data_IF_483367216212
#
_entry.id   IF_483367216212
#
_cell.length_a   1.000
_cell.length_b   1.000
_cell.length_c   1.000
_cell.angle_alpha   90.00
_cell.angle_beta   90.00
_cell.angle_gamma   90.00
#
_symmetry.space_group_name_H-M   'P 1'
#
loop_
_entity.id
_entity.type
_entity.pdbx_description
1 polymer ?
#
# COMPACT_ATOMS: atom_id res chain seq x y z
N UNK A 1 7.48 -14.78 -0.93
CA UNK A 1 7.57 -13.44 -0.17
C UNK A 1 6.34 -12.56 -0.60
N UNK A 2 5.85 -12.27 0.55
CA UNK A 2 4.55 -10.76 0.87
C UNK A 2 4.36 -9.73 1.60
N UNK A 3 4.62 -8.57 1.00
CA UNK A 3 4.73 -7.16 1.80
C UNK A 3 2.77 -6.78 1.92
N UNK A 4 2.91 -6.02 2.84
CA UNK A 4 1.89 -5.75 2.92
C UNK A 4 2.20 -4.11 3.56
N UNK A 5 1.55 -3.17 2.67
CA UNK A 5 1.90 -1.50 3.03
C UNK A 5 0.98 -0.82 3.66
N UNK A 6 1.05 0.08 4.53
CA UNK A 6 0.54 0.67 4.78
C UNK A 6 1.02 2.54 4.66
N UNK A 7 0.38 3.39 4.19
CA UNK A 7 0.69 5.09 4.07
C UNK A 7 1.38 5.02 2.39
N UNK A 8 0.60 5.16 1.14
CA UNK A 8 1.36 5.42 0.22
C UNK A 8 1.06 6.42 -0.64
N UNK A 9 0.56 7.50 -0.28
CA UNK A 9 -0.04 9.29 -0.31
C UNK A 9 0.45 10.11 -0.09
N UNK A 10 1.71 10.26 -0.47
CA UNK A 10 1.96 11.96 -0.40
C UNK A 10 2.67 12.36 -1.85
N UNK A 11 1.98 11.47 -2.62
CA UNK A 11 2.32 12.40 -4.14
C UNK A 11 2.07 14.28 -4.28
N UNK A 12 2.81 14.83 -4.08
CA UNK A 12 2.67 16.35 -4.37
C UNK A 12 2.87 16.39 -5.81
N UNK A 13 1.65 16.19 -6.45
CA UNK A 13 1.49 16.76 -8.04
C UNK A 13 2.21 17.91 -8.31
N UNK A 14 3.10 18.84 -8.22
CA UNK A 14 3.31 19.84 -8.93
C UNK A 14 3.25 19.73 -10.06
N UNK A 15 1.93 20.66 -10.36
CA UNK A 15 1.59 20.69 -11.47
C UNK A 15 2.15 22.26 -11.69
N UNK A 16 3.31 22.52 -12.70
CA UNK A 16 3.64 23.71 -12.68
C UNK A 16 2.44 24.92 -14.20
N UNK A 17 2.14 25.39 -13.24
CA UNK A 17 0.95 26.52 -14.13
C UNK A 17 1.90 26.88 -15.68
N UNK A 18 1.36 26.51 -16.31
CA UNK A 18 1.45 27.45 -17.53
C UNK A 18 -0.24 27.45 -17.90
N UNK A 19 -0.78 28.47 -18.19
CA UNK A 19 -1.94 28.48 -18.78
C UNK A 19 -2.38 28.14 -20.03
N UNK A 20 -3.14 27.33 -20.44
CA UNK A 20 -3.91 27.66 -21.72
C UNK A 20 -5.12 26.45 -21.60
N UNK A 21 -6.65 26.92 -21.81
CA UNK A 21 -8.08 26.70 -21.86
C UNK A 21 -8.20 24.82 -20.93
N UNK A 22 -8.97 25.31 -20.35
CA UNK A 22 -9.09 23.66 -19.37
C UNK A 22 -10.96 23.77 -19.98
N UNK A 23 -11.26 23.03 -20.18
CA UNK A 23 -12.72 22.31 -20.10
C UNK A 23 -12.33 21.64 -18.35
N UNK A 24 -13.97 21.57 -18.08
CA UNK A 24 -14.25 20.97 -17.02
C UNK A 24 -14.05 19.92 -16.45
N UNK A 25 -12.86 19.24 -15.75
CA UNK A 25 -13.08 18.28 -15.58
C UNK A 25 -13.63 17.95 -14.00
N UNK A 26 -14.02 16.52 -14.05
CA UNK A 26 -15.02 16.11 -13.11
C UNK A 26 -14.58 16.67 -11.92
N UNK A 27 -14.73 17.08 -10.72
CA UNK A 27 -14.55 16.89 -9.47
C UNK A 27 -14.48 15.43 -9.10
N UNK A 28 -13.31 14.82 -8.74
CA UNK A 28 -12.96 13.74 -8.08
C UNK A 28 -13.08 14.08 -6.69
N UNK A 29 -14.58 13.52 -6.63
CA UNK A 29 -14.45 13.33 -5.23
C UNK A 29 -13.14 12.40 -4.10
N UNK A 30 -13.14 13.82 -3.57
CA UNK A 30 -11.58 13.16 -2.43
C UNK A 30 -12.09 12.24 -1.60
N UNK A 31 -12.21 11.31 -1.49
CA UNK A 31 -12.04 10.14 -0.32
C UNK A 31 -11.10 10.24 0.28
N UNK A 32 -11.09 10.62 1.28
CA UNK A 32 -10.37 10.42 2.26
C UNK A 32 -9.28 8.88 2.56
N UNK A 33 -8.25 8.47 2.00
CA UNK A 33 -7.93 7.11 1.93
C UNK A 33 -7.93 7.17 3.48
N UNK A 34 -8.68 5.84 3.75
CA UNK A 34 -7.95 5.25 5.30
C UNK A 34 -6.62 4.30 5.75
N UNK A 35 -6.24 5.15 6.75
CA UNK A 35 -4.70 4.73 7.02
C UNK A 35 -4.97 4.26 8.37
N UNK A 36 -4.14 3.17 8.45
CA UNK A 36 -4.33 2.68 10.22
C UNK A 36 -4.01 4.20 11.38
N UNK A 37 -3.08 4.63 10.62
CA UNK A 37 -2.19 5.70 11.33
C UNK A 37 -3.34 6.64 11.91
N UNK A 38 -4.20 6.48 11.13
CA UNK A 38 -5.71 7.93 10.97
C UNK A 38 -6.83 7.36 11.60
N UNK A 39 -6.85 6.26 12.13
CA UNK A 39 -7.62 6.02 13.70
C UNK A 39 -7.60 5.85 14.78
N UNK A 40 -8.70 6.50 15.55
CA UNK A 40 -8.93 6.98 16.39
C UNK A 40 -8.68 5.63 17.44
N UNK A 41 -8.82 5.37 18.94
CA UNK A 41 -8.50 4.88 19.89
C UNK A 41 -9.81 3.92 19.88
N UNK A 42 -10.99 4.16 19.26
CA UNK A 42 -12.32 3.48 19.62
C UNK A 42 -12.29 2.45 18.13
N UNK A 43 -11.51 3.55 17.18
CA UNK A 43 -11.40 2.69 15.90
C UNK A 43 -10.65 1.69 15.68
N UNK A 44 -9.59 1.98 16.72
CA UNK A 44 -8.18 0.71 16.61
C UNK A 44 -8.51 -0.48 17.46
N UNK A 45 -9.43 0.12 18.43
CA UNK A 45 -9.87 -1.08 19.43
C UNK A 45 -10.91 -2.13 18.76
N UNK A 46 -11.44 -1.71 17.76
CA UNK A 46 -12.43 -2.50 16.42
C UNK A 46 -11.96 -3.00 15.93
N UNK A 47 -10.72 -2.06 15.41
CA UNK A 47 -9.87 -2.60 13.98
C UNK A 47 -9.24 -4.15 14.47
N UNK A 48 -8.31 -4.03 15.73
CA UNK A 48 -7.84 -4.97 16.18
C UNK A 48 -9.21 -6.59 16.77
N UNK A 49 -10.10 -5.59 17.20
CA UNK A 49 -11.22 -7.18 17.29
C UNK A 49 -11.67 -7.97 16.26
N UNK A 50 -12.26 -6.88 15.34
CA UNK A 50 -12.29 -7.73 14.13
C UNK A 50 -10.79 -8.41 13.45
N UNK A 51 -9.66 -7.78 13.38
CA UNK A 51 -8.79 -8.79 12.87
C UNK A 51 -8.42 -10.02 13.72
N UNK A 52 -8.61 -9.74 15.29
CA UNK A 52 -8.83 -11.10 16.18
C UNK A 52 -9.37 -12.38 15.80
N UNK A 53 -10.90 -11.78 15.65
CA UNK A 53 -12.01 -12.50 14.89
C UNK A 53 -11.76 -13.34 13.92
N UNK A 54 -11.23 -12.73 12.74
CA UNK A 54 -11.49 -13.00 11.24
C UNK A 54 -10.20 -14.16 11.06
N UNK A 55 -9.03 -13.72 11.78
CA UNK A 55 -7.79 -14.46 11.58
C UNK A 55 -7.36 -15.57 12.80
N UNK A 56 -7.74 -16.97 11.90
CA UNK A 56 -7.96 -17.86 12.96
C UNK A 56 -6.41 -18.45 13.55
N UNK A 57 -6.30 -18.63 14.27
CA UNK A 57 -4.58 -18.82 14.95
C UNK A 57 -3.98 -17.79 15.00
N UNK A 58 -2.55 -18.27 14.63
CA UNK A 58 -1.68 -16.93 14.97
C UNK A 58 -1.23 -16.36 16.31
N UNK A 59 -1.47 -16.85 16.84
CA UNK A 59 -1.82 -16.06 18.42
C UNK A 59 -0.56 -15.05 18.80
N UNK A 60 0.39 -15.47 18.66
CA UNK A 60 1.96 -15.01 18.24
C UNK A 60 2.19 -13.83 18.02
N UNK A 61 2.12 -13.78 16.04
CA UNK A 61 1.78 -12.60 15.11
C UNK A 61 0.90 -11.78 15.45
N UNK A 62 -0.13 -12.05 16.22
CA UNK A 62 -1.08 -11.30 16.36
C UNK A 62 -0.75 -10.79 17.13
N UNK A 63 0.14 -10.48 18.55
CA UNK A 63 0.32 -10.28 19.01
C UNK A 63 1.10 -9.05 19.02
N UNK A 64 2.58 -9.94 18.41
CA UNK A 64 3.97 -9.02 17.32
C UNK A 64 3.24 -7.60 16.78
N UNK A 65 1.84 -8.39 15.91
CA UNK A 65 1.48 -7.49 14.87
C UNK A 65 0.68 -6.09 15.52
N UNK A 66 -0.10 -6.26 17.07
CA UNK A 66 -0.20 -4.85 17.72
C UNK A 66 0.39 -4.38 18.41
N UNK A 67 1.81 -4.70 18.86
CA UNK A 67 2.84 -3.75 19.34
C UNK A 67 2.99 -3.21 18.28
N UNK A 68 3.20 -3.74 16.87
CA UNK A 68 4.29 -3.07 16.09
C UNK A 68 3.64 -2.24 15.20
N UNK A 69 2.12 -2.18 15.24
CA UNK A 69 0.74 -1.09 15.01
C UNK A 69 1.25 0.45 15.77
N UNK A 70 1.09 -0.40 16.97
CA UNK A 70 1.13 0.86 18.11
C UNK A 70 2.29 1.63 17.98
N UNK A 71 3.36 1.11 18.62
CA UNK A 71 4.72 1.71 18.04
C UNK A 71 4.58 2.14 16.75
N UNK A 72 4.09 1.80 16.09
CA UNK A 72 4.50 2.83 14.69
C UNK A 72 3.58 3.86 14.34
N UNK A 73 2.05 3.87 14.82
CA UNK A 73 1.28 5.11 15.25
C UNK A 73 2.57 5.93 15.73
N UNK A 74 2.74 5.76 16.79
CA UNK A 74 3.93 6.61 17.98
C UNK A 74 4.66 7.51 17.16
N UNK A 75 5.29 6.74 16.62
CA UNK A 75 6.62 7.14 15.52
C UNK A 75 5.95 8.17 14.57
N UNK A 76 4.86 7.62 13.76
CA UNK A 76 3.53 8.86 12.93
C UNK A 76 3.73 10.03 13.84
N UNK A 77 2.83 10.07 14.69
CA UNK A 77 2.49 11.48 15.65
C UNK A 77 3.90 12.42 16.06
N UNK A 78 5.59 11.64 15.96
CA UNK A 78 6.28 12.37 16.26
C UNK A 78 6.98 13.25 15.06
N UNK A 79 6.31 12.63 13.63
CA UNK A 79 6.65 13.45 12.31
C UNK A 79 7.43 12.18 11.63
N UNK A 80 7.41 11.07 11.98
CA UNK A 80 8.27 10.40 11.50
C UNK A 80 7.46 9.22 10.27
N UNK A 81 7.29 10.12 9.55
CA UNK A 81 6.09 9.09 8.47
C UNK A 81 6.99 8.38 7.56
N UNK A 82 6.92 7.10 8.16
CA UNK A 82 7.39 6.08 7.55
C UNK A 82 6.09 5.29 7.41
N UNK A 83 6.53 3.99 6.22
CA UNK A 83 5.52 3.11 5.65
C UNK A 83 5.76 1.54 6.52
N UNK A 84 4.34 1.34 7.31
CA UNK A 84 4.12 0.56 7.85
C UNK A 84 4.18 -1.07 7.08
N UNK A 85 5.20 -1.71 7.03
CA UNK A 85 5.75 -2.70 6.55
C UNK A 85 5.92 -4.26 6.95
N UNK A 86 5.14 -5.05 6.59
CA UNK A 86 5.16 -6.46 6.86
C UNK A 86 6.20 -7.29 5.58
N UNK A 87 6.46 -7.65 6.48
CA UNK A 87 7.05 -9.43 5.58
C UNK A 87 7.05 -10.72 6.19
N UNK A 88 5.97 -11.19 5.36
CA UNK A 88 5.21 -12.47 5.85
C UNK A 88 6.25 -13.67 4.92
N UNK A 89 6.84 -14.41 5.74
CA UNK A 89 7.88 -15.92 4.83
C UNK A 89 6.29 -17.17 5.81
N UNK A 90 7.23 -17.97 4.89
CA UNK A 90 6.30 -19.31 5.44
C UNK A 90 6.24 -19.75 4.13
N UNK A 91 5.66 -21.38 4.32
CA UNK A 91 5.18 -22.05 3.07
C UNK A 91 4.12 -21.37 2.32
N UNK A 92 3.78 -22.10 1.09
CA UNK A 92 2.64 -22.08 0.31
C UNK A 92 1.51 -22.18 0.89
N UNK A 93 0.20 -21.59 1.58
CA UNK A 93 -1.08 -21.89 1.90
C UNK A 93 -1.23 -21.93 3.66
N UNK A 94 -0.11 -21.40 4.24
CA UNK A 94 -0.20 -21.35 5.66
C UNK A 94 -0.96 -19.95 5.62
N UNK A 95 -1.51 -18.94 4.75
CA UNK A 95 -2.14 -17.51 5.52
C UNK A 95 -1.83 -16.50 5.01
N UNK A 96 -0.30 -16.26 4.30
CA UNK A 96 0.27 -14.85 4.29
C UNK A 96 -0.42 -13.90 3.80
N UNK A 97 -1.52 -14.23 2.75
CA UNK A 97 -2.90 -13.54 2.11
C UNK A 97 -4.03 -13.68 2.97
N UNK A 98 -3.90 -14.45 3.25
CA UNK A 98 -5.46 -13.54 4.36
C UNK A 98 -4.95 -13.40 5.40
N UNK A 99 -3.99 -12.99 6.30
CA UNK A 99 -3.38 -11.54 6.63
C UNK A 99 -3.69 -10.57 6.13
N UNK A 100 -3.29 -10.05 5.19
CA UNK A 100 -3.57 -8.78 4.30
C UNK A 100 -4.75 -8.79 4.20
N UNK A 101 -5.92 -9.68 3.83
CA UNK A 101 -7.47 -9.42 3.44
C UNK A 101 -8.06 -9.36 4.85
N UNK A 102 -7.73 -9.54 6.10
CA UNK A 102 -7.76 -9.61 7.06
C UNK A 102 -7.94 -7.89 7.68
N UNK A 103 -6.80 -7.58 7.68
CA UNK A 103 -6.23 -5.84 7.52
C UNK A 103 -7.03 -5.23 6.57
N UNK A 104 -7.69 -5.67 5.43
CA UNK A 104 -8.04 -5.35 4.46
C UNK A 104 -9.89 -4.43 4.96
N UNK A 105 -10.51 -5.94 6.16
CA UNK A 105 -11.64 -5.74 6.05
C UNK A 105 -12.01 -5.07 7.39
N UNK A 106 -10.44 -5.07 8.28
CA UNK A 106 -10.54 -4.71 9.58
C UNK A 106 -10.93 -3.30 9.42
N UNK A 107 -9.55 -2.55 8.25
CA UNK A 107 -9.91 -1.56 7.96
C UNK A 107 -11.33 -0.92 7.85
N UNK A 108 -12.19 -1.47 7.63
CA UNK A 108 -13.59 -1.41 6.81
C UNK A 108 -13.42 -1.10 5.33
N UNK A 109 -13.10 -1.26 4.69
CA UNK A 109 -12.82 -1.29 2.74
C UNK A 109 -13.29 -2.00 2.16
N UNK A 110 -14.30 -1.19 1.50
CA UNK A 110 -15.76 -1.04 0.62
C UNK A 110 -15.03 -1.74 -1.06
N UNK A 111 -13.66 -1.32 -0.93
CA UNK A 111 -13.35 -1.69 -2.50
C UNK A 111 -12.41 -2.84 -2.78
N UNK A 112 -11.84 -3.37 -3.36
CA UNK A 112 -11.33 -4.63 -3.79
C UNK A 112 -9.67 -4.36 -2.72
N UNK A 113 -9.18 -4.92 -2.23
CA UNK A 113 -7.44 -5.01 -1.82
C UNK A 113 -6.68 -4.80 -3.16
N UNK A 114 -5.68 -3.64 -2.87
CA UNK A 114 -4.47 -3.27 -3.70
C UNK A 114 -3.96 -4.40 -3.62
N UNK A 115 -3.56 -5.28 -4.68
CA UNK A 115 -2.34 -6.10 -4.92
C UNK A 115 -2.12 -6.46 -6.30
N UNK A 116 -0.88 -6.31 -6.00
CA UNK A 116 0.17 -6.45 -7.10
C UNK A 116 0.83 -7.91 -7.09
N UNK A 117 1.18 -8.54 -8.19
CA UNK A 117 1.79 -9.62 -7.90
C UNK A 117 3.42 -8.98 -8.80
N UNK A 118 4.35 -9.63 -8.39
CA UNK A 118 5.84 -9.36 -8.92
C UNK A 118 6.47 -9.95 -10.10
N UNK A 119 5.85 -11.12 -9.82
CA UNK A 119 5.94 -12.39 -10.86
C UNK A 119 5.49 -11.94 -12.13
N UNK A 120 4.60 -10.89 -12.64
CA UNK A 120 4.32 -9.89 -13.66
C UNK A 120 5.51 -9.52 -14.29
N UNK A 121 6.61 -8.73 -13.30
CA UNK A 121 7.21 -7.76 -13.15
C UNK A 121 8.74 -8.16 -12.92
N UNK A 122 9.09 -9.31 -14.09
CA UNK A 122 10.74 -10.06 -13.91
C UNK A 122 11.17 -9.98 -15.27
N UNK A 123 10.40 -8.81 -16.08
CA UNK A 123 11.20 -8.30 -17.14
C UNK A 123 11.96 -7.05 -17.02
N UNK A 124 13.49 -6.37 -18.11
CA UNK A 124 13.68 -5.17 -17.85
C UNK A 124 12.68 -4.42 -17.89
N UNK A 125 11.94 -4.36 -18.69
CA UNK A 125 10.91 -2.72 -18.82
C UNK A 125 9.89 -2.91 -17.75
N UNK A 126 9.81 -3.91 -16.96
CA UNK A 126 8.62 -4.09 -15.67
C UNK A 126 8.77 -3.12 -14.97
N UNK A 127 9.93 -2.19 -14.71
CA UNK A 127 9.87 -1.09 -13.54
C UNK A 127 8.45 -0.28 -14.20
N UNK A 128 8.79 0.38 -16.05
CA UNK A 128 8.06 1.30 -16.43
C UNK A 128 6.62 0.87 -16.60
N UNK A 129 6.39 -0.41 -16.62
CA UNK A 129 4.97 -0.99 -16.52
C UNK A 129 4.43 -0.77 -15.21
N UNK A 130 4.69 -1.08 -14.02
CA UNK A 130 4.73 -0.95 -12.57
C UNK A 130 4.09 1.08 -12.09
N UNK A 131 5.10 1.56 -12.54
CA UNK A 131 5.43 3.08 -12.32
C UNK A 131 4.90 4.09 -12.97
N UNK A 132 4.80 3.76 -14.39
CA UNK A 132 4.37 4.49 -15.67
C UNK A 132 5.71 4.92 -16.38
N UNK A 133 5.83 4.75 -18.05
CA UNK A 133 7.05 5.47 -18.71
C UNK A 133 6.73 7.41 -18.18
N UNK A 134 8.12 7.97 -18.47
CA UNK A 134 9.00 9.40 -17.65
C UNK A 134 7.77 10.32 -19.20
N UNK A 135 7.42 11.35 -18.46
CA UNK A 135 6.70 12.08 -19.66
C UNK A 135 6.95 12.55 -20.90
N UNK A 136 6.57 12.09 -21.69
CA UNK A 136 6.73 12.32 -23.52
C UNK A 136 7.05 11.15 -24.16
N UNK A 137 7.00 10.13 -23.18
CA UNK A 137 6.41 8.94 -23.55
C UNK A 137 5.31 8.23 -24.36
N UNK A 138 4.64 7.57 -25.64
CA UNK A 138 3.32 6.86 -25.79
C UNK A 138 3.40 5.86 -24.62
N UNK A 139 2.06 6.46 -23.42
CA UNK A 139 1.93 5.20 -22.38
C UNK A 139 1.90 6.18 -20.95
N UNK A 140 2.51 7.26 -21.08
CA UNK A 140 2.87 8.18 -19.95
C UNK A 140 1.52 8.22 -18.89
N UNK A 141 0.36 7.62 -18.99
CA UNK A 141 -0.67 6.99 -17.74
C UNK A 141 -0.28 6.60 -16.84
N UNK A 142 -0.46 6.55 -15.57
CA UNK A 142 0.07 6.10 -14.18
C UNK A 142 0.35 4.86 -14.24
N UNK A 143 1.25 3.96 -14.20
CA UNK A 143 1.29 2.74 -13.81
C UNK A 143 0.87 2.02 -12.92
N UNK A 144 0.36 0.72 -13.25
CA UNK A 144 -0.20 -0.10 -12.59
C UNK A 144 -0.51 0.02 -10.96
N UNK A 145 0.68 0.41 -10.21
CA UNK A 145 0.86 0.81 -9.00
C UNK A 145 -0.46 1.75 -8.68
N UNK A 146 -0.22 2.87 -9.72
CA UNK A 146 -0.55 4.19 -9.17
C UNK A 146 -2.05 4.18 -9.07
N UNK A 147 -2.71 3.01 -10.42
CA UNK A 147 -4.03 3.01 -10.59
C UNK A 147 -4.52 1.66 -9.68
N UNK A 148 -3.74 0.77 -8.66
CA UNK A 148 -4.11 0.23 -7.99
C UNK A 148 -4.21 0.56 -6.19
N UNK A 149 -3.30 1.70 -6.70
CA UNK A 149 -3.69 2.60 -5.12
C UNK A 149 -4.90 3.80 -5.05
N UNK A 150 -5.22 4.31 -6.55
CA UNK A 150 -6.09 5.08 -7.13
C UNK A 150 -7.58 4.45 -6.56
N UNK A 151 -7.67 2.88 -6.92
CA UNK A 151 -8.81 2.19 -6.76
C UNK A 151 -9.43 1.93 -5.19
N UNK A 152 -8.13 2.06 -4.75
CA UNK A 152 -8.49 1.13 -2.90
C UNK A 152 -9.01 2.58 -2.06
N UNK A 153 -9.67 2.49 -0.89
CA UNK A 153 -10.08 3.00 -0.01
C UNK A 153 -9.48 3.15 1.30
N UNK A 154 -8.77 2.44 0.79
CA UNK A 154 -7.75 2.55 2.24
C UNK A 154 -5.94 2.21 1.61
N UNK A 155 -5.23 2.93 2.62
CA UNK A 155 -3.67 2.95 2.39
C UNK A 155 -2.98 1.54 2.51
N UNK A 156 -3.36 0.48 2.36
CA UNK A 156 -2.97 -1.28 2.16
C UNK A 156 -2.95 -1.62 0.58
N UNK A 157 -1.75 -1.95 0.46
CA UNK A 157 -1.21 -2.76 -0.72
C UNK A 157 -0.64 -4.31 -0.24
N UNK A 158 -1.13 -4.95 -0.90
CA UNK A 158 -0.17 -6.79 -1.11
C UNK A 158 0.38 -6.66 -1.86
N UNK A 159 2.24 -7.08 -1.99
CA UNK A 159 3.10 -7.55 -2.99
C UNK A 159 3.04 -8.89 -2.85
N UNK A 160 2.82 -9.73 -3.93
CA UNK A 160 2.90 -10.87 -4.04
C UNK A 160 4.39 -11.52 -5.03
N UNK A 161 4.30 -12.37 -4.58
CA UNK A 161 5.92 -13.23 -5.47
C UNK A 161 6.79 -12.24 -5.58
N UNK A 162 7.24 -11.21 -3.97
CA UNK A 162 8.25 -10.53 -4.47
C UNK A 162 9.44 -10.56 -4.60
N UNK A 163 9.77 -11.86 -4.64
CA UNK A 163 11.11 -12.92 -5.04
C UNK A 163 11.24 -12.64 -6.72
N UNK A 164 10.58 -12.64 -7.24
CA UNK A 164 10.53 -12.93 -8.68
C UNK A 164 10.50 -11.76 -9.57
N UNK A 165 10.45 -10.38 -8.41
CA UNK A 165 10.45 -9.13 -9.17
C UNK A 165 11.72 -8.88 -10.01
N UNK A 166 12.24 -7.48 -10.92
CA UNK A 166 13.52 -7.71 -11.59
C UNK A 166 14.03 -6.90 -10.89
N UNK A 167 15.23 -6.60 -10.65
CA UNK A 167 16.06 -5.68 -10.19
C UNK A 167 15.70 -3.95 -9.94
N UNK A 168 15.78 -3.61 -11.00
CA UNK A 168 14.80 -2.54 -11.17
C UNK A 168 13.82 -2.07 -9.90
N UNK A 169 12.91 -3.44 -10.28
CA UNK A 169 11.90 -2.99 -9.66
C UNK A 169 11.77 -2.89 -8.14
N UNK A 170 13.13 -3.99 -7.45
CA UNK A 170 13.32 -4.55 -6.20
C UNK A 170 13.97 -3.46 -5.77
N UNK A 171 14.97 -2.96 -6.59
CA UNK A 171 15.56 -1.59 -5.75
C UNK A 171 14.45 -0.59 -5.44
N UNK A 172 14.02 -0.35 -6.87
CA UNK A 172 13.00 1.04 -6.38
C UNK A 172 12.00 0.83 -5.07
N UNK A 173 11.65 -0.39 -5.17
CA UNK A 173 11.05 -0.59 -3.37
C UNK A 173 11.31 -0.36 -2.30
N UNK A 174 12.62 -1.25 -2.77
CA UNK A 174 13.25 -0.81 -1.16
C UNK A 174 13.77 0.88 -1.41
N UNK A 175 13.57 1.37 -2.21
CA UNK A 175 14.37 2.88 -1.67
C UNK A 175 12.55 3.45 -1.02
N UNK A 176 11.58 3.27 -1.72
CA UNK A 176 10.30 3.59 -1.55
C UNK A 176 10.04 3.28 0.06
N UNK A 177 10.51 1.66 0.78
CA UNK A 177 10.60 1.67 1.90
C UNK A 177 11.29 2.54 3.08
N UNK A 178 12.30 3.03 2.63
CA UNK A 178 13.29 3.24 2.82
C UNK A 178 12.87 5.14 3.30
N UNK A 179 12.35 5.47 2.33
CA UNK A 179 12.36 7.13 2.13
C UNK A 179 10.70 7.69 2.36
N UNK A 180 10.06 6.48 2.39
CA UNK A 180 8.68 6.57 3.18
C UNK A 180 7.30 6.96 1.51
N UNK A 181 7.78 7.41 0.18
CA UNK A 181 7.62 8.08 -0.80
C UNK A 181 7.91 7.56 -1.95
N UNK A 182 6.50 7.51 -3.12
CA UNK A 182 6.80 6.93 -4.28
C UNK A 182 6.72 7.96 -5.40
#
# INVERSE_FOLDING_TARGET
FRYVFDDFRDVETKISENTDEVKPLQETKSSTVKKITDLNETELNLFFSTFDSRLYGHERFKEEFKELVTSFRVFNKLGEHKILSLFLMGDSGVGKTEVARTIHKALGSKTKLAKINFGNYSSHDALNSLIGSPLGYIGSDGGELLKRVNESDVGLILIDEFEKADNAVFNYFLDVLENGKI
#
